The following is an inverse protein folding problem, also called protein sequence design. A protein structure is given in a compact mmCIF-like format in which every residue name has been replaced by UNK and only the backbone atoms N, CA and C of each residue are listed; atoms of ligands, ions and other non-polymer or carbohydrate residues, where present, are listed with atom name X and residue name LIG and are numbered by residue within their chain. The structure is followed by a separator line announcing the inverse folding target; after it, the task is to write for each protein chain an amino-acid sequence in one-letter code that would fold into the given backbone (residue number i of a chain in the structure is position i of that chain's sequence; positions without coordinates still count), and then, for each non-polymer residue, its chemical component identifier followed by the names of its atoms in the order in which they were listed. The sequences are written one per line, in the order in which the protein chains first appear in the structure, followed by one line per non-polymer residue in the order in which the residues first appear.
data_IF_586938630365
#
_entry.id   IF_586938630365
#
_cell.length_a   1.000
_cell.length_b   1.000
_cell.length_c   1.000
_cell.angle_alpha   90.00
_cell.angle_beta   90.00
_cell.angle_gamma   90.00
#
_symmetry.space_group_name_H-M   'P 1'
#
loop_
_entity.id
_entity.type
_entity.pdbx_description
1 polymer ?
#
# COMPACT_ATOMS: atom_id res chain seq x y z
N UNK A 1 -6.04 6.16 18.08
CA UNK A 1 -5.49 8.22 18.47
C UNK A 1 -4.22 7.99 19.37
N UNK A 2 -3.42 7.31 20.24
CA UNK A 2 -2.66 7.49 21.55
C UNK A 2 -1.76 6.69 20.10
N UNK A 3 -1.80 5.68 20.06
CA UNK A 3 -0.82 5.56 19.10
C UNK A 3 -0.33 6.22 17.34
N UNK A 4 -1.51 7.05 17.22
CA UNK A 4 -1.06 7.73 15.93
C UNK A 4 -0.99 8.97 16.37
N UNK A 5 -1.10 9.63 17.86
CA UNK A 5 0.02 10.61 18.15
C UNK A 5 1.60 10.01 18.46
N UNK A 6 1.65 9.17 18.54
CA UNK A 6 3.11 8.78 19.22
C UNK A 6 3.92 8.58 18.12
N UNK A 7 3.13 7.95 16.95
CA UNK A 7 3.89 7.96 15.44
C UNK A 7 4.58 9.27 14.97
N UNK A 8 3.42 10.31 14.83
CA UNK A 8 4.01 11.41 14.99
C UNK A 8 4.87 12.46 15.65
N UNK A 9 4.80 12.28 17.10
CA UNK A 9 5.63 13.00 17.74
C UNK A 9 7.11 12.49 17.99
N UNK A 10 7.17 10.28 17.22
CA UNK A 10 8.44 10.46 17.03
C UNK A 10 8.80 10.69 15.35
N UNK A 11 8.34 11.12 14.86
CA UNK A 11 8.34 11.36 13.26
C UNK A 11 8.93 13.07 13.29
N UNK A 12 7.91 13.67 14.00
CA UNK A 12 8.26 14.99 14.18
C UNK A 12 9.96 15.05 14.57
N UNK A 13 10.30 14.32 15.47
CA UNK A 13 11.69 14.51 16.79
C UNK A 13 12.62 13.99 15.69
N UNK A 14 12.65 13.02 14.52
CA UNK A 14 13.55 12.69 13.87
C UNK A 14 13.57 12.96 12.45
N UNK A 15 12.50 14.09 12.17
CA UNK A 15 12.48 15.04 11.02
C UNK A 15 11.52 14.11 9.54
N UNK A 16 11.09 12.82 10.00
CA UNK A 16 10.83 12.09 8.98
C UNK A 16 8.95 12.10 8.53
N UNK A 17 8.55 13.33 8.66
CA UNK A 17 7.21 13.01 8.62
C UNK A 17 6.93 13.22 7.54
N UNK A 18 7.74 13.42 5.96
CA UNK A 18 7.89 13.36 4.94
C UNK A 18 8.54 12.20 4.17
N UNK A 19 9.08 11.68 5.32
CA UNK A 19 10.35 10.12 4.62
C UNK A 19 9.20 8.63 5.15
N UNK A 20 8.16 8.74 5.95
CA UNK A 20 7.40 7.23 6.68
C UNK A 20 5.97 7.36 5.84
N UNK A 21 5.67 6.25 5.73
CA UNK A 21 4.31 5.71 5.35
C UNK A 21 3.78 5.30 6.32
N UNK A 22 2.73 4.97 6.90
CA UNK A 22 2.20 4.04 7.97
C UNK A 22 0.96 3.39 7.33
N UNK A 23 1.08 2.07 7.30
CA UNK A 23 -0.01 1.23 6.51
C UNK A 23 -0.70 0.56 7.44
N UNK A 24 -2.09 0.65 7.48
CA UNK A 24 -3.05 0.13 8.28
C UNK A 24 -4.06 -0.66 7.52
N UNK A 25 -4.81 -2.19 7.99
CA UNK A 25 -5.88 -3.18 7.46
C UNK A 25 -7.14 -1.91 8.40
N UNK A 26 -6.88 -0.76 9.48
CA UNK A 26 -8.11 -0.70 10.21
C UNK A 26 -8.16 1.13 9.70
N UNK A 27 -9.56 1.01 9.71
CA UNK A 27 -10.27 2.35 9.35
C UNK A 27 -10.41 3.20 10.30
N UNK A 28 -9.81 2.70 11.72
CA UNK A 28 -10.08 3.31 12.72
C UNK A 28 -8.62 4.39 12.55
N UNK A 29 -7.53 3.10 12.73
CA UNK A 29 -5.99 4.21 12.44
C UNK A 29 -5.76 4.87 11.01
N UNK A 30 -6.20 4.53 9.91
CA UNK A 30 -6.26 5.29 9.20
C UNK A 30 -7.01 6.60 9.58
N UNK A 31 -8.48 6.94 10.21
CA UNK A 31 -9.09 7.70 10.32
C UNK A 31 -8.47 8.79 11.06
N UNK A 32 -7.69 8.30 12.10
CA UNK A 32 -7.00 9.06 13.30
C UNK A 32 -5.83 9.71 11.94
N UNK A 33 -5.20 8.88 11.64
CA UNK A 33 -4.19 9.56 10.97
C UNK A 33 -4.20 10.62 9.81
N UNK A 34 -5.60 10.23 9.27
CA UNK A 34 -6.19 11.79 8.56
C UNK A 34 -6.30 12.56 9.17
N UNK A 35 -7.30 12.39 10.31
CA UNK A 35 -7.53 14.00 11.85
C UNK A 35 -6.35 14.20 12.22
N UNK A 36 -5.74 13.80 12.61
CA UNK A 36 -4.31 13.95 13.46
C UNK A 36 -3.24 14.33 12.91
N UNK A 37 -2.71 13.80 12.07
CA UNK A 37 -1.42 13.82 11.31
C UNK A 37 -1.40 13.31 9.96
N UNK A 38 -2.08 14.52 9.12
CA UNK A 38 -2.23 14.65 7.56
C UNK A 38 -1.09 14.51 7.01
N UNK A 39 -0.29 15.04 7.68
CA UNK A 39 1.41 15.22 7.44
C UNK A 39 1.77 14.19 6.54
N UNK A 40 1.40 13.06 7.53
CA UNK A 40 2.19 11.53 7.19
C UNK A 40 1.55 10.92 6.26
N UNK A 41 2.09 10.38 5.65
CA UNK A 41 1.43 9.49 4.17
C UNK A 41 1.13 8.12 4.88
N UNK A 42 0.03 8.00 4.37
CA UNK A 42 -0.64 6.47 4.80
C UNK A 42 -1.35 5.56 3.39
N UNK A 43 -1.36 4.20 4.19
CA UNK A 43 -1.50 3.33 2.76
C UNK A 43 -2.76 2.56 3.75
N UNK A 44 -3.24 1.83 2.69
CA UNK A 44 -4.79 0.65 3.07
C UNK A 44 -3.69 -0.43 2.79
N UNK A 45 -3.82 -1.17 3.62
CA UNK A 45 -3.59 -3.06 3.48
C UNK A 45 -5.11 -3.78 3.47
N UNK A 46 -5.29 -3.96 2.23
CA UNK A 46 -6.91 -4.41 1.96
C UNK A 46 -6.11 -6.29 1.67
N UNK A 47 -7.63 -7.21 1.91
CA UNK A 47 -7.46 -8.26 1.85
C UNK A 47 -8.62 -9.07 1.33
N UNK A 48 -9.71 -8.07 1.48
CA UNK A 48 -10.97 -8.71 1.60
C UNK A 48 -12.10 -7.88 0.23
N UNK A 49 -12.88 -7.87 0.06
CA UNK A 49 -13.63 -7.54 -1.11
C UNK A 49 -14.89 -6.86 -0.48
N UNK A 50 -14.80 -6.97 0.45
CA UNK A 50 -16.66 -6.88 1.35
C UNK A 50 -16.63 -5.47 1.29
N UNK A 51 -15.64 -4.52 1.36
CA UNK A 51 -15.36 -3.08 1.24
C UNK A 51 -14.68 -2.86 0.39
N UNK A 52 -14.77 -1.88 -0.95
CA UNK A 52 -14.27 -1.26 -1.88
C UNK A 52 -12.82 -0.51 -1.51
N UNK A 53 -11.47 -1.31 -1.59
CA UNK A 53 -10.33 -0.85 -1.36
C UNK A 53 -10.27 0.62 -1.44
N UNK A 54 -10.32 0.92 -3.06
CA UNK A 54 -10.09 1.82 -3.60
C UNK A 54 -11.19 3.45 -3.12
N UNK A 55 -12.37 2.98 -2.93
CA UNK A 55 -13.43 3.79 -2.02
C UNK A 55 -12.75 4.09 -0.57
N UNK A 56 -11.99 3.21 -0.06
CA UNK A 56 -11.73 3.29 1.64
C UNK A 56 -10.49 4.52 1.21
N UNK A 57 -9.23 3.83 0.44
CA UNK A 57 -8.38 4.73 0.11
C UNK A 57 -8.38 6.14 0.05
N UNK A 58 -9.74 6.18 -0.88
CA UNK A 58 -10.06 7.64 -1.20
C UNK A 58 -10.74 8.48 -0.03
N UNK A 59 -11.57 7.32 0.96
CA UNK A 59 -12.21 8.26 1.97
C UNK A 59 -11.18 8.90 3.27
N UNK A 60 -9.94 8.26 3.29
CA UNK A 60 -8.97 8.36 4.27
C UNK A 60 -7.66 9.05 3.71
N UNK A 61 -7.99 9.72 2.28
CA UNK A 61 -6.90 10.24 2.19
C UNK A 61 -5.79 9.33 2.09
N UNK A 62 -5.49 8.59 1.62
CA UNK A 62 -4.18 7.41 1.30
C UNK A 62 -3.80 7.20 0.07
N UNK A 63 -2.23 7.32 0.11
CA UNK A 63 -1.66 7.76 -0.98
C UNK A 63 -0.91 5.97 -1.60
N UNK A 64 -1.51 5.25 -0.91
CA UNK A 64 -0.49 3.69 -1.24
C UNK A 64 -1.39 2.59 -1.01
N UNK A 65 -1.66 1.88 -1.63
CA UNK A 65 -2.75 1.00 -1.56
C UNK A 65 -1.82 -0.69 -1.50
N UNK A 66 -1.95 -1.48 -0.34
CA UNK A 66 -1.48 -2.42 -0.40
C UNK A 66 -2.53 -3.80 -0.49
N UNK A 67 -2.57 -4.14 -1.62
CA UNK A 67 -3.60 -5.34 -2.07
C UNK A 67 -3.15 -6.67 -1.91
N UNK A 68 -3.82 -7.66 -1.15
CA UNK A 68 -3.40 -8.94 -1.46
C UNK A 68 -3.35 -9.62 -2.71
N UNK A 69 -2.60 -10.14 -3.29
CA UNK A 69 -2.69 -10.72 -4.52
C UNK A 69 -3.86 -11.38 -5.17
N UNK A 70 -4.58 -12.07 -4.61
CA UNK A 70 -5.90 -12.30 -4.98
C UNK A 70 -6.77 -11.07 -5.19
N UNK A 71 -6.81 -9.88 -4.91
CA UNK A 71 -7.55 -8.82 -5.30
C UNK A 71 -6.98 -7.97 -6.71
N UNK A 72 -5.58 -8.30 -6.76
CA UNK A 72 -5.13 -7.20 -7.61
C UNK A 72 -5.86 -8.01 -9.37
N UNK A 73 -6.18 -7.35 -9.79
CA UNK A 73 -7.03 -7.54 -11.83
C UNK A 73 -6.85 -5.89 -12.29
N UNK A 74 -6.31 -6.47 -13.33
CA UNK A 74 -6.46 -4.92 -14.25
C UNK A 74 -7.07 -4.11 -14.25
N UNK A 75 -8.72 -4.30 -13.75
CA UNK A 75 -9.44 -3.03 -13.62
C UNK A 75 -9.10 -2.15 -12.30
N UNK A 76 -8.69 -3.08 -11.58
CA UNK A 76 -8.64 -2.38 -9.77
C UNK A 76 -7.51 -1.81 -9.97
N UNK A 77 -6.51 -2.28 -10.78
CA UNK A 77 -4.93 -1.17 -10.57
C UNK A 77 -5.07 0.18 -11.52
N UNK A 78 -6.06 -0.40 -12.76
CA UNK A 78 -6.26 1.14 -13.67
C UNK A 78 -7.24 2.15 -13.04
N UNK A 79 -8.41 1.74 -11.99
CA UNK A 79 -8.93 2.94 -11.40
C UNK A 79 -7.92 3.29 -10.32
N UNK A 80 -6.75 2.56 -9.40
CA UNK A 80 -5.88 3.00 -8.22
C UNK A 80 -5.42 3.51 -9.50
N UNK A 81 -4.59 3.46 -10.04
CA UNK A 81 -3.79 4.88 -11.00
C UNK A 81 -4.58 5.99 -11.27
N UNK A 82 -5.29 6.15 -12.09
CA UNK A 82 -6.62 6.98 -12.47
C UNK A 82 -6.68 7.97 -10.59
N UNK A 83 -6.59 7.33 -9.69
CA UNK A 83 -6.60 8.09 -8.34
C UNK A 83 -4.93 8.27 -7.74
N UNK A 84 -4.30 8.18 -8.60
CA UNK A 84 -2.62 8.73 -8.08
C UNK A 84 -2.32 7.43 -7.22
N UNK A 85 -2.70 6.48 -7.30
CA UNK A 85 -2.40 5.43 -5.97
C UNK A 85 -1.06 4.59 -5.95
N UNK A 86 -0.04 4.73 -5.54
CA UNK A 86 1.00 3.61 -5.40
C UNK A 86 0.10 2.53 -4.98
N UNK A 87 0.51 1.65 -5.58
CA UNK A 87 -0.18 -0.37 -5.44
C UNK A 87 1.26 -1.01 -4.99
N UNK A 88 0.99 -1.30 -4.25
CA UNK A 88 1.81 -2.99 -3.81
C UNK A 88 0.81 -4.04 -3.53
N UNK A 89 1.72 -5.18 -3.92
CA UNK A 89 0.67 -6.56 -3.83
C UNK A 89 1.17 -7.64 -3.39
N UNK A 90 0.97 -8.38 -1.92
CA UNK A 90 1.16 -9.07 -1.16
C UNK A 90 0.49 -10.29 -1.23
N UNK A 91 1.12 -11.29 -0.66
CA UNK A 91 2.54 -11.46 -0.80
C UNK A 91 2.67 -12.17 -1.77
N UNK A 92 3.82 -12.12 -2.63
CA UNK A 92 4.04 -12.83 -3.84
C UNK A 92 4.98 -13.72 -4.15
N UNK A 93 4.78 -14.90 -3.85
CA UNK A 93 6.19 -15.82 -3.68
C UNK A 93 6.27 -16.91 -5.23
N UNK A 94 5.79 -16.31 -6.13
CA UNK A 94 5.76 -17.35 -7.05
C UNK A 94 5.98 -16.65 -8.01
N UNK A 95 7.00 -16.98 -9.41
CA UNK A 95 7.92 -16.32 -10.50
C UNK A 95 6.98 -16.45 -11.33
N UNK A 96 5.84 -16.96 -11.66
CA UNK A 96 4.83 -17.05 -12.79
C UNK A 96 3.81 -15.48 -12.07
N UNK A 97 3.36 -15.67 -10.98
CA UNK A 97 2.61 -14.61 -10.59
C UNK A 97 3.25 -13.11 -10.47
N UNK A 98 4.89 -13.16 -10.21
CA UNK A 98 5.60 -12.30 -10.15
C UNK A 98 5.67 -11.38 -11.53
N UNK A 99 5.52 -12.22 -12.63
CA UNK A 99 5.70 -11.28 -14.26
C UNK A 99 4.93 -10.72 -14.29
N UNK A 100 3.48 -11.83 -13.80
CA UNK A 100 1.66 -11.09 -14.23
C UNK A 100 1.81 -10.18 -13.64
N UNK A 101 2.30 -9.68 -12.52
CA UNK A 101 1.75 -8.78 -11.68
C UNK A 101 2.99 -7.52 -12.21
N UNK A 102 3.88 -7.60 -12.75
CA UNK A 102 4.84 -6.98 -13.22
C UNK A 102 4.63 -6.39 -14.48
N UNK A 103 3.82 -7.28 -15.54
CA UNK A 103 3.06 -6.90 -16.66
C UNK A 103 2.12 -5.90 -16.15
N UNK A 104 0.91 -6.90 -15.54
CA UNK A 104 0.07 -5.33 -15.19
C UNK A 104 0.50 -4.09 -14.84
N UNK A 105 1.48 -4.02 -14.38
CA UNK A 105 2.41 -2.44 -13.90
C UNK A 105 2.06 -2.22 -12.52
N UNK A 106 2.39 -3.36 -11.44
CA UNK A 106 1.85 -3.04 -10.31
C UNK A 106 3.32 -1.71 -9.88
N UNK A 107 3.15 -0.86 -8.92
CA UNK A 107 4.43 -0.43 -8.76
C UNK A 107 5.65 -1.18 -7.90
N UNK A 108 4.93 -2.02 -6.94
CA UNK A 108 5.89 -2.70 -6.17
C UNK A 108 5.52 -4.39 -5.71
N UNK A 109 5.84 -5.16 -5.45
CA UNK A 109 6.16 -6.55 -4.69
C UNK A 109 6.50 -6.50 -3.59
N UNK A 110 5.44 -7.47 -2.70
CA UNK A 110 5.65 -7.77 -1.24
C UNK A 110 6.10 -9.23 -1.11
N UNK A 111 7.27 -9.23 -0.80
CA UNK A 111 7.72 -11.08 -1.02
C UNK A 111 8.72 -11.68 0.01
N UNK A 112 8.80 -12.83 0.15
CA UNK A 112 9.08 -13.93 1.15
C UNK A 112 10.76 -13.97 0.77
N UNK A 113 11.05 -13.69 -0.84
CA UNK A 113 11.95 -14.11 -1.65
C UNK A 113 12.26 -13.06 -1.76
N UNK A 114 13.16 -12.09 -1.81
CA UNK A 114 13.61 -10.96 -2.47
C UNK A 114 14.80 -11.52 -3.69
N UNK A 115 15.45 -12.43 -3.45
CA UNK A 115 16.54 -12.79 -4.63
C UNK A 115 15.64 -13.09 -5.50
N UNK A 116 14.57 -14.09 -5.14
CA UNK A 116 14.01 -14.88 -6.38
C UNK A 116 13.11 -13.65 -7.11
N UNK A 117 12.75 -13.10 -6.74
CA UNK A 117 11.91 -11.68 -7.44
C UNK A 117 12.85 -10.93 -8.27
N UNK A 118 13.97 -10.80 -7.76
CA UNK A 118 15.18 -9.85 -8.42
C UNK A 118 15.25 -10.38 -9.46
N UNK A 119 16.03 -11.53 -9.43
CA UNK A 119 15.87 -12.72 -10.61
C UNK A 119 15.51 -13.40 -11.65
N UNK A 120 14.03 -13.04 -11.37
CA UNK A 120 12.52 -13.29 -11.76
C UNK A 120 12.54 -12.26 -12.98
N UNK A 121 12.63 -11.00 -12.50
CA UNK A 121 12.33 -10.11 -13.23
C UNK A 121 13.07 -9.29 -14.01
N UNK A 122 14.56 -9.73 -13.75
CA UNK A 122 15.61 -8.83 -14.39
C UNK A 122 15.68 -9.30 -15.24
N UNK A 123 15.23 -10.43 -16.13
CA UNK A 123 15.44 -11.70 -16.82
C UNK A 123 14.25 -11.42 -17.79
N UNK A 124 13.22 -9.94 -18.21
CA UNK A 124 11.83 -9.86 -18.42
C UNK A 124 12.40 -8.58 -19.78
#
# INVERSE_FOLDING_TARGET
ARTVMAIKELAEQHRLLDRITVTSSSREVLRALNRLAPEISRGLVAEYTWLDPLKVARQYGCSLLALKWTLCTPERLEKARKQGLHVSVWTVNEPALMRRLADFGVDSLITDYPSLAVSTLSRS
#
